data_IF_958323563940
#
_entry.id   IF_958323563940
#
_cell.length_a   1.000
_cell.length_b   1.000
_cell.length_c   1.000
_cell.angle_alpha   90.00
_cell.angle_beta   90.00
_cell.angle_gamma   90.00
#
_symmetry.space_group_name_H-M   'P 1'
#
loop_
_entity.id
_entity.type
_entity.pdbx_description
1 polymer ?
#
# COMPACT_ATOMS: atom_id res chain seq x y z
N UNK A 1 7.93 36.65 -62.57
CA UNK A 1 9.33 35.43 -62.18
C UNK A 1 10.46 35.71 -61.35
N UNK A 2 10.29 34.63 -60.38
CA UNK A 2 11.60 34.28 -59.31
C UNK A 2 12.07 35.65 -58.41
N UNK A 3 12.75 35.37 -57.23
CA UNK A 3 12.62 34.17 -56.35
C UNK A 3 13.30 34.98 -54.91
N UNK A 4 13.01 34.33 -53.57
CA UNK A 4 13.84 34.35 -52.50
C UNK A 4 14.27 35.51 -51.88
N UNK A 5 14.92 35.61 -50.23
CA UNK A 5 15.13 35.42 -49.30
C UNK A 5 15.01 35.33 -48.07
N UNK A 6 14.50 34.28 -47.06
CA UNK A 6 14.50 34.08 -45.59
C UNK A 6 14.90 35.31 -45.00
N UNK A 7 14.16 35.25 -43.90
CA UNK A 7 14.85 35.58 -42.20
C UNK A 7 13.61 35.32 -41.52
N UNK A 8 13.14 34.19 -40.61
CA UNK A 8 13.37 33.98 -39.58
C UNK A 8 13.31 34.73 -38.05
N UNK A 9 12.70 34.27 -37.46
CA UNK A 9 12.65 34.12 -36.11
C UNK A 9 11.12 34.61 -35.76
N UNK A 10 10.28 34.44 -34.33
CA UNK A 10 10.59 33.08 -33.85
C UNK A 10 9.41 32.36 -33.34
N UNK A 11 9.03 31.30 -33.68
CA UNK A 11 7.97 30.50 -32.82
C UNK A 11 7.99 30.36 -31.72
N UNK A 12 7.53 30.50 -30.57
CA UNK A 12 7.10 30.44 -29.55
C UNK A 12 7.14 28.91 -29.54
N UNK A 13 7.89 28.21 -29.29
CA UNK A 13 7.58 26.81 -28.52
C UNK A 13 6.56 26.73 -27.13
N UNK A 14 5.46 26.72 -27.41
CA UNK A 14 4.77 26.31 -26.50
C UNK A 14 5.40 24.87 -25.85
N UNK A 15 5.96 25.22 -24.45
CA UNK A 15 6.10 23.85 -23.60
C UNK A 15 5.13 22.92 -23.42
N UNK A 16 4.56 22.30 -23.97
CA UNK A 16 3.28 21.08 -23.51
C UNK A 16 3.90 20.51 -22.51
N UNK A 17 3.52 21.55 -20.75
CA UNK A 17 3.81 20.80 -19.71
C UNK A 17 2.94 19.21 -19.62
N UNK A 18 3.64 18.23 -20.33
CA UNK A 18 3.20 17.03 -19.89
C UNK A 18 3.28 16.61 -18.15
N UNK A 19 2.19 17.04 -17.77
CA UNK A 19 1.38 16.39 -16.54
C UNK A 19 1.91 14.66 -16.65
N UNK A 20 2.35 13.89 -16.25
CA UNK A 20 3.10 12.84 -15.98
C UNK A 20 1.43 12.09 -15.30
N UNK A 21 0.69 11.88 -15.92
CA UNK A 21 -0.53 10.53 -15.02
C UNK A 21 0.32 9.12 -14.37
N UNK A 22 1.10 9.05 -13.89
CA UNK A 22 1.77 8.58 -12.26
C UNK A 22 0.63 8.39 -11.43
N UNK A 23 0.14 7.40 -11.52
CA UNK A 23 -1.04 7.50 -9.76
C UNK A 23 0.71 7.64 -9.09
N UNK A 24 0.23 8.65 -7.81
CA UNK A 24 1.50 8.86 -6.85
C UNK A 24 1.24 7.64 -5.86
N UNK A 25 1.87 6.49 -5.98
CA UNK A 25 2.22 5.20 -5.44
C UNK A 25 2.16 6.32 -4.37
N UNK A 26 1.79 6.15 -3.20
CA UNK A 26 2.04 6.81 -1.88
C UNK A 26 3.54 5.98 -1.21
N UNK A 27 4.22 7.01 -1.75
CA UNK A 27 5.55 6.92 -1.64
C UNK A 27 5.58 7.24 -0.11
N UNK A 28 5.81 5.81 0.87
CA UNK A 28 5.79 6.29 1.97
C UNK A 28 7.40 6.99 2.16
N UNK A 29 7.12 8.05 2.77
CA UNK A 29 8.26 9.15 2.89
C UNK A 29 9.46 8.20 3.18
N UNK A 30 10.80 7.37 2.73
CA UNK A 30 11.68 6.54 2.68
C UNK A 30 12.45 8.07 3.23
N UNK A 31 12.72 8.75 4.43
CA UNK A 31 13.67 9.24 5.04
C UNK A 31 15.23 8.58 5.00
N UNK A 32 16.31 8.99 4.53
CA UNK A 32 17.39 8.16 3.84
C UNK A 32 18.13 7.88 5.31
N UNK A 33 17.98 6.42 5.17
CA UNK A 33 18.61 5.42 6.32
C UNK A 33 17.49 4.43 6.67
N UNK A 34 16.21 4.32 6.12
CA UNK A 34 15.24 3.12 6.82
C UNK A 34 15.27 2.21 5.49
N UNK A 35 15.36 0.55 5.17
CA UNK A 35 15.56 0.03 4.58
C UNK A 35 14.18 -0.41 4.60
N UNK A 36 13.19 -0.74 3.04
CA UNK A 36 12.04 -0.68 3.24
C UNK A 36 11.52 -1.91 4.18
N UNK A 37 10.15 -2.01 4.24
CA UNK A 37 9.98 -3.10 5.61
C UNK A 37 10.39 -5.05 4.85
N UNK A 38 10.69 -5.81 5.54
CA UNK A 38 10.85 -7.53 4.89
C UNK A 38 9.74 -7.76 4.14
N UNK A 39 9.70 -8.22 2.92
CA UNK A 39 8.67 -8.18 2.04
C UNK A 39 8.54 -10.10 2.72
N UNK A 40 7.75 -10.18 3.36
CA UNK A 40 7.81 -11.50 4.29
C UNK A 40 6.37 -12.51 3.62
N UNK A 41 6.12 -13.19 3.60
CA UNK A 41 5.02 -13.62 2.86
C UNK A 41 4.54 -14.84 4.05
N UNK A 42 2.85 -13.34 4.54
CA UNK A 42 2.41 -14.21 5.70
C UNK A 42 1.64 -15.26 6.03
N UNK A 43 1.27 -15.78 4.62
CA UNK A 43 0.66 -16.65 3.96
C UNK A 43 1.59 -18.49 5.47
N UNK A 44 2.54 -18.08 4.78
CA UNK A 44 3.73 -19.01 5.48
C UNK A 44 3.81 -19.10 7.26
N UNK A 45 3.49 -17.97 7.29
CA UNK A 45 3.86 -18.16 9.20
C UNK A 45 2.22 -18.86 9.60
N UNK A 46 1.36 -19.31 8.81
CA UNK A 46 0.29 -20.14 9.76
C UNK A 46 -0.03 -21.81 8.90
N UNK A 47 1.31 -21.78 8.67
CA UNK A 47 1.49 -23.58 7.92
C UNK A 47 1.25 -24.59 9.59
N UNK A 48 0.14 -25.32 8.95
CA UNK A 48 0.28 -26.08 10.16
C UNK A 48 1.57 -27.28 10.86
N UNK A 49 2.36 -27.32 9.57
CA UNK A 49 4.01 -27.72 10.61
C UNK A 49 4.63 -26.59 11.02
N UNK A 50 4.11 -25.48 11.22
CA UNK A 50 4.75 -24.28 12.26
C UNK A 50 4.33 -24.42 13.35
N UNK A 51 3.20 -24.93 14.12
CA UNK A 51 3.08 -24.97 15.29
C UNK A 51 4.45 -26.39 15.70
N UNK A 52 4.24 -27.35 14.97
CA UNK A 52 5.18 -28.61 15.35
C UNK A 52 6.54 -28.35 15.06
N UNK A 53 7.32 -27.97 13.86
CA UNK A 53 8.33 -27.16 13.92
C UNK A 53 8.20 -25.70 15.36
N UNK A 54 7.59 -25.10 15.64
CA UNK A 54 7.92 -24.48 16.81
C UNK A 54 8.36 -25.53 18.22
N UNK A 55 7.44 -26.61 18.36
CA UNK A 55 7.31 -27.82 19.42
C UNK A 55 8.84 -28.29 18.75
N UNK A 56 8.86 -28.83 18.14
CA UNK A 56 10.58 -29.59 17.60
C UNK A 56 11.99 -28.61 18.04
N UNK A 57 11.38 -27.20 18.25
CA UNK A 57 12.86 -26.15 18.24
C UNK A 57 12.37 -26.02 20.02
N UNK A 58 11.84 -26.44 20.76
CA UNK A 58 11.54 -25.86 22.13
C UNK A 58 11.15 -24.79 22.48
N UNK A 59 10.31 -23.89 21.21
CA UNK A 59 10.07 -22.31 21.02
C UNK A 59 8.69 -22.56 21.46
N UNK A 60 8.51 -22.59 23.38
CA UNK A 60 7.50 -21.99 23.98
C UNK A 60 6.26 -21.13 23.33
N UNK A 61 5.71 -21.37 21.91
CA UNK A 61 4.42 -20.15 21.76
C UNK A 61 2.93 -20.35 22.37
N UNK A 62 2.36 -19.86 23.16
CA UNK A 62 1.44 -19.97 23.65
C UNK A 62 0.38 -20.10 22.56
N UNK A 63 -0.86 -20.97 22.45
CA UNK A 63 -1.18 -21.49 21.84
C UNK A 63 -2.41 -20.56 21.55
N UNK A 64 -2.75 -19.10 22.38
CA UNK A 64 -3.22 -18.03 21.82
C UNK A 64 -2.23 -17.04 20.86
N UNK A 65 -0.96 -17.26 21.19
CA UNK A 65 -0.52 -16.57 19.81
C UNK A 65 -0.71 -16.92 18.27
N UNK A 66 -0.84 -18.36 18.07
CA UNK A 66 -1.26 -18.61 17.06
C UNK A 66 -2.31 -18.61 16.17
N UNK A 67 -3.50 -18.36 17.32
CA UNK A 67 -5.07 -17.79 17.26
C UNK A 67 -5.03 -16.16 16.79
N UNK A 68 -3.65 -15.89 17.45
CA UNK A 68 -3.66 -13.77 17.35
C UNK A 68 -3.03 -13.80 16.08
N UNK A 69 -2.11 -14.27 15.66
CA UNK A 69 -1.35 -14.26 14.16
C UNK A 69 -2.51 -14.84 12.95
N UNK A 70 -3.43 -15.97 13.73
CA UNK A 70 -4.02 -16.23 12.44
C UNK A 70 -5.28 -15.13 12.07
N UNK A 71 -5.94 -14.47 13.11
CA UNK A 71 -7.02 -13.14 13.28
C UNK A 71 -6.36 -12.37 12.58
N UNK A 72 -4.59 -11.94 12.91
CA UNK A 72 -4.20 -10.45 12.44
C UNK A 72 -3.91 -10.75 10.85
N UNK A 73 -3.76 -12.29 10.27
CA UNK A 73 -3.54 -12.40 8.88
C UNK A 73 -4.72 -12.19 8.16
N UNK A 74 -5.98 -12.74 8.57
CA UNK A 74 -7.30 -12.34 8.45
C UNK A 74 -7.40 -10.94 8.23
N UNK A 75 -7.51 -10.08 9.39
CA UNK A 75 -7.88 -8.57 9.42
C UNK A 75 -6.76 -8.35 8.47
N UNK A 76 -5.37 -8.42 8.12
CA UNK A 76 -4.96 -7.64 7.27
C UNK A 76 -5.15 -8.07 5.56
N UNK A 77 -6.00 -9.05 4.82
CA UNK A 77 -6.61 -9.38 4.21
C UNK A 77 -7.30 -8.87 3.67
N UNK A 78 -8.40 -8.95 5.03
CA UNK A 78 -9.58 -7.99 4.58
C UNK A 78 -9.12 -6.26 4.86
N UNK A 79 -8.04 -5.99 4.76
CA UNK A 79 -7.71 -4.52 5.26
C UNK A 79 -6.80 -4.14 3.82
N UNK A 80 -6.52 -4.79 3.48
CA UNK A 80 -5.64 -4.91 1.99
C UNK A 80 -6.75 -4.99 0.78
N UNK A 81 -7.60 -5.50 0.86
CA UNK A 81 -8.24 -5.72 0.09
C UNK A 81 -9.90 -4.00 -0.30
N UNK A 82 -9.74 -4.02 1.81
CA UNK A 82 -10.09 -2.68 1.33
C UNK A 82 -9.83 -1.44 0.81
N UNK A 83 -8.37 -1.15 0.74
CA UNK A 83 -7.64 -0.41 0.16
C UNK A 83 -7.85 -0.23 -0.99
N UNK A 84 -7.35 -1.95 -2.12
CA UNK A 84 -8.15 -1.31 -3.69
C UNK A 84 -8.97 -0.64 -3.43
N UNK A 85 -10.33 -0.91 -2.79
CA UNK A 85 -11.62 -0.36 -3.19
C UNK A 85 -11.95 1.31 -3.07
N UNK A 86 -10.92 1.66 -2.01
CA UNK A 86 -10.90 2.79 -1.39
C UNK A 86 -9.83 3.83 -2.61
N UNK A 87 -9.04 3.27 -2.95
CA UNK A 87 -7.59 3.90 -3.98
C UNK A 87 -8.75 4.00 -5.62
N UNK A 88 -9.83 3.13 -5.80
CA UNK A 88 -10.57 3.07 -6.64
C UNK A 88 -11.60 4.42 -6.07
N UNK A 89 -11.94 4.42 -5.49
CA UNK A 89 -12.91 5.46 -5.12
C UNK A 89 -12.12 6.43 -5.04
N UNK A 90 -10.85 7.10 -4.64
CA UNK A 90 -10.51 8.10 -4.97
C UNK A 90 -10.27 8.70 -6.20
N UNK A 91 -10.17 8.06 -7.14
CA UNK A 91 -9.74 8.35 -8.71
C UNK A 91 -11.29 8.94 -9.06
N UNK A 92 -12.02 8.33 -8.55
CA UNK A 92 -13.64 8.55 -9.38
C UNK A 92 -13.77 10.23 -8.68
N UNK A 93 -13.91 10.13 -6.96
CA UNK A 93 -13.97 11.65 -6.56
C UNK A 93 -12.85 12.20 -7.16
N UNK A 94 -12.15 12.22 -6.95
CA UNK A 94 -11.09 13.24 -7.86
C UNK A 94 -11.62 13.75 -9.45
N UNK A 95 -11.90 13.20 -10.01
CA UNK A 95 -12.26 13.06 -11.51
C UNK A 95 -14.13 13.91 -11.32
N UNK A 96 -14.71 13.73 -10.27
CA UNK A 96 -16.07 14.48 -10.00
C UNK A 96 -16.01 15.93 -9.85
N UNK A 97 -14.60 16.22 -8.58
CA UNK A 97 -14.44 17.43 -8.26
C UNK A 97 -13.97 18.30 -9.23
N UNK A 98 -12.98 17.54 -10.60
CA UNK A 98 -12.80 18.34 -11.33
C UNK A 98 -13.65 18.77 -12.40
N UNK A 99 -14.76 17.70 -12.49
CA UNK A 99 -15.76 18.16 -13.94
C UNK A 99 -16.96 19.08 -13.70
N UNK A 100 -17.33 19.07 -12.42
CA UNK A 100 -18.17 19.25 -11.53
C UNK A 100 -18.36 21.08 -11.64
N UNK A 101 -18.65 21.76 -12.55
CA UNK A 101 -19.41 23.18 -12.64
C UNK A 101 -20.59 23.87 -11.57
N UNK A 102 -21.09 23.10 -11.38
CA UNK A 102 -22.16 23.55 -10.11
C UNK A 102 -21.01 23.74 -8.65
N UNK A 103 -21.51 25.48 -8.06
CA UNK A 103 -20.37 24.84 -7.00
C UNK A 103 -21.15 24.27 -5.45
N UNK A 104 -21.70 24.05 -5.50
CA UNK A 104 -22.84 23.75 -4.54
C UNK A 104 -22.23 22.13 -4.83
N UNK A 105 -22.64 21.46 -5.89
CA UNK A 105 -22.26 19.93 -6.03
C UNK A 105 -20.44 20.00 -6.04
N UNK A 106 -20.03 21.12 -6.20
CA UNK A 106 -18.18 20.64 -5.76
C UNK A 106 -18.03 21.10 -4.15
N UNK A 107 -18.51 21.69 -3.80
CA UNK A 107 -18.70 21.62 -2.03
C UNK A 107 -19.15 20.00 -1.41
N UNK A 108 -19.70 19.60 -1.65
CA UNK A 108 -20.38 18.36 -1.60
C UNK A 108 -19.53 17.64 -2.28
N UNK A 109 -18.88 17.55 -2.99
CA UNK A 109 -17.42 16.54 -3.27
C UNK A 109 -16.47 16.63 -2.80
N UNK A 110 -16.05 17.82 -2.43
CA UNK A 110 -14.71 18.23 -1.89
C UNK A 110 -14.77 17.73 -0.38
N UNK A 111 -16.29 17.60 0.33
CA UNK A 111 -16.33 16.96 1.45
C UNK A 111 -16.33 15.69 1.45
N UNK A 112 -16.89 15.06 0.29
CA UNK A 112 -16.47 13.52 0.43
C UNK A 112 -15.20 13.14 0.00
N UNK A 113 -14.44 14.31 -0.99
CA UNK A 113 -13.23 14.20 -0.99
C UNK A 113 -12.20 13.50 0.27
N UNK A 114 -12.67 14.64 1.13
CA UNK A 114 -11.37 14.81 2.35
C UNK A 114 -12.57 13.45 3.19
N UNK A 115 -13.42 12.98 3.14
CA UNK A 115 -14.21 11.81 4.45
C UNK A 115 -13.16 10.83 3.98
N UNK A 116 -13.23 10.67 2.35
CA UNK A 116 -12.44 9.52 1.82
C UNK A 116 -11.20 9.41 2.11
N UNK A 117 -10.05 10.67 2.21
CA UNK A 117 -8.92 10.80 2.40
C UNK A 117 -8.40 10.08 3.94
N UNK A 118 -9.37 10.32 4.83
CA UNK A 118 -9.54 10.26 5.97
C UNK A 118 -9.63 9.07 6.45
N UNK A 119 -10.63 8.19 5.94
CA UNK A 119 -11.03 6.39 5.49
C UNK A 119 -9.81 6.04 5.10
N UNK A 120 -9.10 6.34 4.06
CA UNK A 120 -7.71 6.40 3.54
C UNK A 120 -6.79 6.15 4.66
N UNK A 121 -6.15 7.06 5.02
CA UNK A 121 -5.45 7.23 5.96
C UNK A 121 -5.54 6.59 7.69
N UNK A 122 -6.55 6.25 7.95
CA UNK A 122 -7.33 4.86 8.74
C UNK A 122 -7.03 3.65 8.39
N UNK A 123 -7.02 3.45 7.32
CA UNK A 123 -7.09 2.27 6.60
C UNK A 123 -5.16 1.71 6.77
N UNK A 124 -4.61 2.61 6.34
CA UNK A 124 -2.83 2.67 6.18
C UNK A 124 -2.32 2.52 7.59
N UNK A 125 -2.86 3.44 8.65
CA UNK A 125 -2.34 3.23 10.11
C UNK A 125 -3.10 1.63 10.58
N UNK A 126 -4.36 0.82 10.21
CA UNK A 126 -4.43 0.04 10.48
C UNK A 126 -3.18 -1.09 9.32
N UNK A 127 -3.21 -0.84 8.43
CA UNK A 127 -2.19 -2.14 7.70
C UNK A 127 -1.04 -2.03 8.57
N UNK A 128 -0.35 -0.56 8.89
CA UNK A 128 1.17 -0.75 9.12
C UNK A 128 1.05 -1.05 10.62
N UNK A 129 -0.38 -0.89 11.48
CA UNK A 129 -0.56 -1.63 12.71
C UNK A 129 -0.11 -3.78 12.59
N UNK A 130 -0.81 -3.64 11.53
CA UNK A 130 -1.26 -5.12 11.20
C UNK A 130 0.16 -5.90 10.84
N UNK A 131 0.79 -5.16 9.76
CA UNK A 131 2.37 -5.66 9.33
C UNK A 131 2.85 -5.74 10.39
N UNK A 132 3.10 -4.40 11.33
CA UNK A 132 4.06 -4.52 12.85
C UNK A 132 3.86 -6.28 13.66
N UNK A 133 2.39 -6.77 14.28
CA UNK A 133 2.33 -6.91 14.55
C UNK A 133 2.69 -8.74 13.72
N UNK A 134 1.93 -8.86 12.51
CA UNK A 134 2.39 -9.87 11.75
C UNK A 134 4.14 -10.17 11.81
N UNK A 135 5.10 -9.26 11.73
CA UNK A 135 6.42 -9.27 11.73
C UNK A 135 6.96 -9.66 13.04
N UNK A 136 5.99 -9.11 13.80
CA UNK A 136 6.69 -8.93 15.67
C UNK A 136 6.30 -10.53 15.37
N UNK A 137 5.27 -11.57 14.86
CA UNK A 137 4.88 -12.76 15.45
C UNK A 137 6.25 -13.45 14.13
N UNK A 138 6.61 -13.07 13.59
CA UNK A 138 7.57 -13.78 12.53
C UNK A 138 8.84 -13.90 12.94
N UNK A 139 9.53 -13.02 13.28
CA UNK A 139 10.48 -12.65 13.73
C UNK A 139 11.15 -13.59 15.38
N UNK A 140 9.55 -13.70 15.99
CA UNK A 140 9.60 -14.60 16.78
C UNK A 140 9.36 -16.34 16.80
N UNK A 141 8.86 -16.61 15.31
CA UNK A 141 8.62 -17.91 15.19
C UNK A 141 9.66 -18.17 14.20
N UNK A 142 10.92 -18.83 14.55
CA UNK A 142 12.08 -19.09 14.55
C UNK A 142 11.57 -20.02 12.98
N UNK A 143 12.48 -19.84 11.39
CA UNK A 143 12.15 -20.36 10.36
C UNK A 143 11.82 -21.74 10.26
N UNK A 144 10.89 -22.31 9.16
CA UNK A 144 10.98 -23.58 8.94
C UNK A 144 12.53 -24.29 9.08
N UNK A 145 12.44 -25.59 10.14
CA UNK A 145 13.36 -26.50 9.73
C UNK A 145 13.34 -27.34 8.66
N UNK A 146 14.29 -27.30 7.87
CA UNK A 146 14.61 -28.61 6.98
C UNK A 146 14.24 -29.46 7.22
N UNK A 147 13.69 -30.30 6.84
CA UNK A 147 13.50 -31.84 6.67
C UNK A 147 14.73 -32.80 7.10
N UNK A 148 15.81 -32.28 7.27
CA UNK A 148 16.77 -33.45 7.49
C UNK A 148 17.72 -32.48 8.32
N UNK A 149 17.07 -31.54 9.48
CA UNK A 149 17.87 -31.17 10.85
C UNK A 149 17.69 -32.15 11.43
N UNK A 150 18.82 -33.14 12.53
CA UNK A 150 18.17 -33.71 13.05
C UNK A 150 17.66 -33.37 14.46
N UNK A 151 16.03 -33.49 15.07
CA UNK A 151 15.57 -33.61 16.40
C UNK A 151 16.65 -33.66 17.59
#
# INVERSE_FOLDING_TARGET
MLISLRRLGASRKLLTRCYSTHPNSSKRSTSPGFLPPPKLNYEDLVHPDQASNAKNRNVMLPERTWVALRSDLDAWKIATRAEYELSAGHSRVGETVRTTSAPEDKESAIRQARALSDSVHAHERELARLEKSLLDYDLGILHTSHSDVPF
#
